data_IF_164746056352
#
_entry.id   IF_164746056352
#
_cell.length_a   1.000
_cell.length_b   1.000
_cell.length_c   1.000
_cell.angle_alpha   90.00
_cell.angle_beta   90.00
_cell.angle_gamma   90.00
#
_symmetry.space_group_name_H-M   'P 1'
#
loop_
_entity.id
_entity.type
_entity.pdbx_description
1 polymer ?
#
# COMPACT_ATOMS: atom_id res chain seq x y z
N UNK A 1 4.83 -12.20 -32.61
CA UNK A 1 3.17 -12.49 -32.89
C UNK A 1 2.15 -12.88 -31.66
N UNK A 2 1.12 -12.17 -31.19
CA UNK A 2 0.71 -12.82 -30.34
C UNK A 2 -0.33 -13.95 -30.89
N UNK A 3 -0.79 -14.84 -30.28
CA UNK A 3 -1.50 -16.01 -30.61
C UNK A 3 -2.88 -15.77 -29.92
N UNK A 4 -3.62 -15.57 -31.07
CA UNK A 4 -4.89 -15.12 -30.90
C UNK A 4 -5.74 -16.16 -29.67
N UNK A 5 -5.79 -17.74 -30.49
CA UNK A 5 -6.23 -18.16 -29.57
C UNK A 5 -5.95 -18.49 -28.12
N UNK A 6 -4.77 -17.69 -27.43
CA UNK A 6 -4.11 -17.45 -26.47
C UNK A 6 -4.98 -16.30 -25.85
N UNK A 7 -5.35 -15.34 -26.29
CA UNK A 7 -5.66 -14.06 -25.94
C UNK A 7 -7.50 -14.17 -25.81
N UNK A 8 -8.05 -15.07 -26.53
CA UNK A 8 -9.47 -15.50 -26.06
C UNK A 8 -9.43 -16.44 -25.06
N UNK A 9 -8.57 -17.21 -24.90
CA UNK A 9 -8.60 -18.34 -23.46
C UNK A 9 -8.23 -17.06 -21.96
N UNK A 10 -7.56 -16.10 -22.05
CA UNK A 10 -7.42 -15.19 -21.50
C UNK A 10 -8.86 -14.38 -20.77
N UNK A 11 -9.42 -14.50 -21.86
CA UNK A 11 -10.41 -13.15 -21.68
C UNK A 11 -11.41 -14.22 -20.86
N UNK A 12 -11.37 -15.31 -20.86
CA UNK A 12 -12.89 -15.87 -19.94
C UNK A 12 -12.24 -16.86 -18.97
N UNK A 13 -10.53 -16.64 -18.48
CA UNK A 13 -10.44 -17.62 -17.28
C UNK A 13 -10.55 -16.75 -16.09
N UNK A 14 -11.21 -17.18 -15.47
CA UNK A 14 -11.73 -17.15 -13.95
C UNK A 14 -10.78 -17.19 -12.94
N UNK A 15 -9.32 -17.68 -12.97
CA UNK A 15 -8.53 -18.06 -12.25
C UNK A 15 -8.53 -20.04 -11.75
N UNK A 16 -7.70 -19.96 -11.06
CA UNK A 16 -6.91 -21.37 -10.93
C UNK A 16 -8.37 -22.14 -9.93
N UNK A 17 -7.71 -21.24 -8.74
CA UNK A 17 -8.30 -21.59 -7.25
C UNK A 17 -9.53 -21.27 -7.30
N UNK A 18 -10.42 -22.04 -6.11
CA UNK A 18 -11.39 -21.00 -5.99
C UNK A 18 -11.30 -20.33 -4.77
N UNK A 19 -12.31 -19.20 -4.83
CA UNK A 19 -12.29 -18.65 -3.68
C UNK A 19 -13.00 -18.91 -2.39
N UNK A 20 -12.22 -18.70 -0.74
CA UNK A 20 -12.59 -19.20 -0.07
C UNK A 20 -14.28 -19.05 0.34
N UNK A 21 -14.90 -19.73 1.10
CA UNK A 21 -16.37 -19.90 1.10
C UNK A 21 -16.47 -18.30 1.92
N UNK A 22 -15.38 -18.01 2.79
CA UNK A 22 -15.43 -17.27 3.94
C UNK A 22 -14.85 -15.94 4.04
N UNK A 23 -14.08 -16.21 2.64
CA UNK A 23 -13.52 -14.62 1.68
C UNK A 23 -13.98 -13.18 2.42
N UNK A 24 -14.95 -13.02 1.90
CA UNK A 24 -15.67 -11.65 2.49
C UNK A 24 -16.36 -11.30 3.73
N UNK A 25 -16.75 -12.87 4.55
CA UNK A 25 -16.79 -12.25 6.22
C UNK A 25 -15.74 -12.29 6.88
N UNK A 26 -14.42 -12.86 6.17
CA UNK A 26 -12.73 -12.42 6.63
C UNK A 26 -12.61 -11.10 6.56
N UNK A 27 -12.86 -10.79 5.47
CA UNK A 27 -12.03 -9.61 5.23
C UNK A 27 -12.96 -8.51 6.05
N UNK A 28 -14.49 -8.54 5.97
CA UNK A 28 -15.22 -7.19 6.46
C UNK A 28 -15.17 -7.17 8.07
N UNK A 29 -15.14 -8.61 8.47
CA UNK A 29 -14.42 -8.70 10.09
C UNK A 29 -12.76 -8.21 10.21
N UNK A 30 -12.08 -8.02 9.39
CA UNK A 30 -11.09 -7.35 9.41
C UNK A 30 -10.68 -6.00 9.18
N UNK A 31 -11.93 -5.62 8.52
CA UNK A 31 -11.90 -4.13 7.77
C UNK A 31 -12.39 -3.67 9.68
N UNK A 32 -13.57 -3.90 10.10
CA UNK A 32 -14.39 -3.84 10.98
C UNK A 32 -13.16 -3.11 11.99
N UNK A 33 -12.13 -4.21 12.27
CA UNK A 33 -11.32 -3.75 13.34
C UNK A 33 -10.16 -2.38 13.66
N UNK A 34 -10.35 -2.51 12.01
CA UNK A 34 -9.18 -1.23 12.18
C UNK A 34 -9.88 0.12 11.85
N UNK A 35 -9.28 1.26 12.29
CA UNK A 35 -9.36 2.60 12.42
C UNK A 35 -9.83 3.02 11.32
N UNK A 36 -10.60 3.88 10.78
CA UNK A 36 -10.74 4.63 9.46
C UNK A 36 -10.12 5.73 9.44
N UNK A 37 -9.24 6.50 10.30
CA UNK A 37 -8.48 7.32 10.84
C UNK A 37 -7.32 7.13 11.79
N UNK A 38 -6.36 6.47 11.38
CA UNK A 38 -5.28 6.20 12.47
C UNK A 38 -4.46 7.55 12.75
N UNK A 39 -4.04 6.93 14.03
CA UNK A 39 -2.93 7.98 14.77
C UNK A 39 -1.89 8.27 13.36
N UNK A 40 -1.62 9.53 13.00
CA UNK A 40 -1.03 10.07 11.66
C UNK A 40 -0.12 11.18 12.45
N UNK A 41 0.84 11.30 11.53
CA UNK A 41 1.48 12.59 11.24
C UNK A 41 2.05 12.86 10.57
N UNK A 42 1.62 14.36 9.80
CA UNK A 42 1.55 14.40 8.24
C UNK A 42 2.50 15.74 8.15
N UNK A 43 4.19 15.88 7.83
CA UNK A 43 4.77 16.67 7.78
C UNK A 43 5.34 17.28 6.66
N UNK A 44 4.76 18.55 6.09
CA UNK A 44 4.89 19.61 5.10
C UNK A 44 6.71 19.90 4.81
N UNK A 45 7.24 19.30 3.16
CA UNK A 45 8.31 19.25 2.67
C UNK A 45 8.31 20.38 1.48
N UNK A 46 8.96 21.63 2.05
CA UNK A 46 8.94 22.69 1.15
C UNK A 46 10.34 22.81 0.31
N UNK A 47 10.12 21.92 -0.69
CA UNK A 47 11.37 21.92 -1.92
C UNK A 47 11.21 23.45 -2.79
N UNK A 48 10.86 24.02 -2.34
CA UNK A 48 10.70 25.51 -3.10
C UNK A 48 9.91 25.38 -4.52
N UNK A 49 9.35 24.49 -4.87
CA UNK A 49 8.79 24.15 -6.20
C UNK A 49 7.53 25.00 -6.42
N UNK A 50 7.16 25.58 -7.25
CA UNK A 50 6.16 26.35 -7.16
C UNK A 50 4.71 25.47 -7.85
N UNK A 51 3.12 25.60 -6.78
CA UNK A 51 2.17 25.06 -7.51
C UNK A 51 2.00 23.85 -7.12
N UNK A 52 2.90 23.34 -6.18
CA UNK A 52 2.77 21.98 -6.01
C UNK A 52 3.75 21.83 -3.93
N UNK A 53 2.66 20.93 -3.63
CA UNK A 53 2.70 20.93 -1.98
C UNK A 53 3.07 18.90 -1.59
N UNK A 54 4.10 18.86 -0.83
CA UNK A 54 5.13 17.85 -0.82
C UNK A 54 4.81 17.58 0.92
N UNK A 55 4.24 16.13 0.86
CA UNK A 55 4.39 15.90 2.34
C UNK A 55 4.82 14.39 3.03
N UNK A 56 5.59 14.07 4.10
CA UNK A 56 5.49 12.78 4.67
C UNK A 56 4.26 12.27 5.52
N UNK A 57 3.65 11.56 5.24
CA UNK A 57 2.97 10.97 6.04
C UNK A 57 3.29 9.40 6.74
N UNK A 58 3.10 9.65 8.41
CA UNK A 58 3.23 8.13 8.57
C UNK A 58 1.87 8.37 9.42
N UNK A 59 1.59 7.08 9.89
CA UNK A 59 0.67 6.54 10.55
C UNK A 59 0.46 5.19 11.11
N UNK A 60 -0.08 5.10 12.51
CA UNK A 60 -0.06 3.53 13.12
C UNK A 60 -0.93 2.74 12.59
N UNK A 61 -0.22 1.68 11.40
CA UNK A 61 -1.02 0.65 10.98
C UNK A 61 -1.70 -0.44 11.94
N UNK A 62 -1.90 -1.58 11.33
CA UNK A 62 -2.11 -2.76 12.29
C UNK A 62 -1.05 -3.23 13.28
N UNK A 63 -1.28 -4.05 14.10
CA UNK A 63 -0.20 -4.65 14.76
C UNK A 63 1.09 -4.28 14.81
N UNK A 64 1.08 -3.20 15.35
CA UNK A 64 1.94 -1.97 15.80
C UNK A 64 3.16 -1.69 14.88
N UNK A 65 2.56 -2.00 13.30
CA UNK A 65 2.82 -1.46 11.83
C UNK A 65 3.26 0.10 12.07
N UNK A 66 4.53 0.42 11.55
CA UNK A 66 4.42 2.28 11.05
C UNK A 66 4.80 2.13 9.64
N UNK A 67 3.49 2.61 9.06
CA UNK A 67 3.14 3.18 7.38
C UNK A 67 3.92 4.28 7.41
N UNK A 68 4.67 4.53 6.58
CA UNK A 68 4.89 5.74 5.89
C UNK A 68 4.62 5.90 4.57
N UNK A 69 4.56 7.00 4.01
CA UNK A 69 4.05 7.45 2.59
C UNK A 69 4.31 8.84 2.20
N UNK A 70 4.93 9.11 1.14
CA UNK A 70 4.78 10.32 0.69
C UNK A 70 3.79 10.88 -0.48
N UNK A 71 3.49 12.31 -0.34
CA UNK A 71 2.55 12.51 -0.96
C UNK A 71 2.48 14.01 -2.16
N UNK A 72 2.39 14.27 -3.12
CA UNK A 72 2.69 14.95 -3.36
C UNK A 72 1.16 15.37 -4.20
N UNK A 73 1.10 16.98 -4.30
CA UNK A 73 -0.53 17.44 -4.78
C UNK A 73 -0.31 18.79 -5.19
N UNK A 74 -0.67 18.52 -6.47
CA UNK A 74 -0.64 20.76 -6.84
C UNK A 74 -1.37 21.44 -6.23
N UNK A 75 -1.31 22.82 -5.51
CA UNK A 75 -1.72 23.57 -5.48
C UNK A 75 -3.04 24.22 -6.41
N UNK A 76 -4.22 23.35 -5.31
CA UNK A 76 -5.74 23.83 -6.09
C UNK A 76 -6.61 24.08 -4.98
N UNK A 77 -7.28 25.27 -5.36
CA UNK A 77 -8.92 25.37 -4.53
C UNK A 77 -9.74 23.87 -4.70
N UNK A 78 -9.60 23.39 -5.96
CA UNK A 78 -10.49 21.93 -6.12
C UNK A 78 -9.90 20.98 -5.78
N UNK A 79 -11.01 20.58 -5.84
CA UNK A 79 -10.12 18.61 -5.43
C UNK A 79 -9.85 18.01 -6.86
N UNK A 80 -8.59 17.44 -6.71
CA UNK A 80 -7.93 16.67 -7.86
C UNK A 80 -7.78 15.19 -7.79
N UNK A 81 -8.30 14.31 -8.29
CA UNK A 81 -7.69 13.27 -8.54
C UNK A 81 -6.83 12.72 -8.00
N UNK A 82 -6.33 11.56 -7.56
CA UNK A 82 -5.16 10.98 -6.49
C UNK A 82 -4.93 9.40 -7.16
N UNK A 83 -3.57 9.27 -7.53
CA UNK A 83 -3.24 8.45 -7.84
C UNK A 83 -2.63 7.74 -6.41
N UNK A 84 -3.13 6.48 -6.26
CA UNK A 84 -2.05 5.67 -5.40
C UNK A 84 -1.11 4.85 -6.19
N UNK A 85 0.03 5.03 -5.74
CA UNK A 85 0.99 4.08 -5.93
C UNK A 85 1.54 3.27 -4.75
N UNK A 86 1.48 1.51 -5.39
CA UNK A 86 2.42 0.75 -4.25
C UNK A 86 3.38 -0.64 -5.26
N UNK A 87 4.63 -0.51 -4.42
CA UNK A 87 6.05 -0.91 -5.02
C UNK A 87 5.36 -2.40 -4.74
N UNK A 88 6.44 -2.41 -5.84
CA UNK A 88 7.14 -4.25 -5.95
C UNK A 88 7.75 -4.54 -5.14
N UNK A 89 8.07 -6.08 -5.05
CA UNK A 89 8.81 -6.89 -3.89
C UNK A 89 10.35 -6.30 -3.88
N UNK A 90 10.35 -5.91 -2.31
CA UNK A 90 11.93 -5.10 -1.99
C UNK A 90 11.74 -3.75 -2.28
N UNK A 91 10.61 -2.85 -2.85
CA UNK A 91 10.88 -1.48 -3.48
C UNK A 91 10.20 -0.68 -2.14
N UNK A 92 10.05 0.24 -2.81
CA UNK A 92 10.02 1.34 -1.87
C UNK A 92 9.24 2.37 -2.27
N UNK A 93 8.51 3.53 -1.27
CA UNK A 93 8.18 4.50 -2.17
C UNK A 93 8.76 5.42 -3.31
N UNK A 94 7.78 5.69 -4.53
CA UNK A 94 8.94 6.99 -5.55
C UNK A 94 9.32 7.77 -4.94
N UNK A 95 10.79 8.39 -5.81
CA UNK A 95 11.03 9.14 -5.18
C UNK A 95 10.84 10.52 -5.55
N UNK A 96 10.84 11.83 -4.84
CA UNK A 96 9.63 13.07 -5.15
C UNK A 96 9.48 13.62 -6.44
N UNK A 97 10.65 12.82 -7.32
CA UNK A 97 11.06 13.86 -8.88
C UNK A 97 10.03 12.79 -9.85
N UNK A 98 9.79 11.83 -8.92
CA UNK A 98 9.15 10.83 -10.23
C UNK A 98 7.08 11.07 -10.28
N UNK A 99 6.84 11.44 -8.89
CA UNK A 99 5.69 11.55 -8.40
C UNK A 99 5.74 13.24 -9.00
N UNK A 100 6.17 13.91 -9.54
CA UNK A 100 5.82 15.74 -9.95
C UNK A 100 5.41 15.73 -10.81
N UNK A 101 6.18 14.30 -11.78
CA UNK A 101 5.18 14.46 -13.19
C UNK A 101 3.42 14.83 -13.20
N UNK A 102 3.02 13.99 -12.58
CA UNK A 102 1.70 13.97 -12.40
C UNK A 102 0.73 15.08 -11.90
N UNK A 103 1.69 16.08 -11.30
CA UNK A 103 0.72 16.99 -10.84
C UNK A 103 1.46 18.19 -11.76
N UNK A 104 1.67 17.60 -12.52
CA UNK A 104 1.39 18.92 -14.01
C UNK A 104 0.18 18.58 -14.96
N UNK A 105 -0.18 17.21 -14.75
CA UNK A 105 -1.40 16.75 -15.27
C UNK A 105 -2.49 16.97 -14.83
N UNK A 106 -2.43 17.85 -13.59
CA UNK A 106 -3.28 17.75 -12.22
C UNK A 106 -3.81 16.58 -11.63
N UNK A 107 -3.05 15.64 -11.34
CA UNK A 107 -3.05 14.96 -10.35
C UNK A 107 -2.43 15.23 -9.06
N UNK A 108 -3.03 14.78 -7.88
CA UNK A 108 -2.03 14.19 -6.69
C UNK A 108 -1.68 12.86 -6.62
N UNK A 109 -0.77 12.34 -6.15
CA UNK A 109 -0.02 11.17 -6.35
C UNK A 109 0.18 10.86 -3.91
N UNK A 110 0.00 9.56 -4.24
CA UNK A 110 0.39 9.05 -2.91
C UNK A 110 0.85 7.51 -2.88
N UNK A 111 2.24 7.90 -2.20
CA UNK A 111 2.93 6.70 -2.64
C UNK A 111 3.65 5.81 -1.63
N UNK A 112 3.40 4.81 -1.37
CA UNK A 112 3.18 4.34 0.33
C UNK A 112 4.07 3.37 0.39
N UNK A 113 5.38 2.99 1.52
CA UNK A 113 6.04 2.60 1.54
C UNK A 113 5.34 0.99 2.32
N UNK A 114 5.31 -0.14 1.80
CA UNK A 114 5.15 -1.64 2.14
C UNK A 114 5.82 -1.93 3.58
N UNK A 115 5.18 -2.27 4.99
CA UNK A 115 6.30 -2.59 5.78
C UNK A 115 6.88 -3.60 5.41
N UNK A 116 8.02 -3.81 6.35
CA UNK A 116 8.63 -5.02 6.03
C UNK A 116 9.46 -5.44 4.92
N UNK A 117 9.57 -4.01 3.65
CA UNK A 117 10.10 -3.94 2.79
C UNK A 117 11.64 -3.48 3.04
N UNK A 118 11.91 -2.37 1.94
CA UNK A 118 12.73 -1.27 1.68
C UNK A 118 11.90 -0.13 2.05
N UNK A 119 12.63 0.68 2.46
CA UNK A 119 11.47 2.08 2.87
C UNK A 119 11.86 2.48 4.35
N UNK A 120 10.87 3.26 4.68
CA UNK A 120 10.70 3.97 6.10
C UNK A 120 10.01 2.92 6.94
N UNK A 121 8.77 2.74 6.28
CA UNK A 121 7.76 1.59 7.17
C UNK A 121 8.65 0.58 8.13
N UNK A 122 7.83 0.89 8.96
CA UNK A 122 8.50 -0.57 9.65
C UNK A 122 7.35 -1.90 10.56
N UNK A 123 7.44 -3.27 10.20
CA UNK A 123 6.75 -4.04 10.93
C UNK A 123 6.76 -4.46 11.95
N UNK A 124 5.56 -4.15 13.00
CA UNK A 124 6.22 -3.98 14.51
C UNK A 124 5.72 -5.86 14.52
N UNK A 125 5.18 -6.87 13.76
CA UNK A 125 5.00 -8.06 13.93
C UNK A 125 5.93 -8.70 14.29
N UNK A 126 6.47 -9.64 15.55
CA UNK A 126 7.08 -10.19 16.18
C UNK A 126 6.39 -11.98 15.62
N UNK A 127 7.14 -12.86 14.97
CA UNK A 127 6.89 -14.06 14.92
C UNK A 127 7.53 -14.81 15.93
N UNK A 128 6.52 -16.06 16.29
CA UNK A 128 7.56 -16.88 17.80
C UNK A 128 8.48 -17.50 16.49
N UNK A 129 9.03 -17.64 15.67
CA UNK A 129 9.64 -18.20 14.95
C UNK A 129 11.31 -17.42 14.93
N UNK A 130 10.99 -16.32 15.85
CA UNK A 130 11.95 -15.23 15.63
C UNK A 130 11.49 -14.08 14.55
N UNK A 131 12.84 -13.12 14.52
CA UNK A 131 12.91 -11.78 13.64
C UNK A 131 12.70 -12.31 12.45
N UNK A 132 11.76 -11.65 11.55
CA UNK A 132 11.41 -11.75 9.76
C UNK A 132 12.66 -10.97 9.52
N UNK A 133 13.10 -11.48 8.44
CA UNK A 133 14.14 -10.86 7.01
C UNK A 133 13.08 -10.22 6.53
N UNK A 134 13.76 -8.84 5.64
CA UNK A 134 13.23 -8.07 5.03
C UNK A 134 12.54 -8.81 3.79
N UNK A 135 11.41 -8.60 3.00
CA UNK A 135 10.92 -8.99 1.62
C UNK A 135 10.41 -10.76 1.84
N UNK A 136 10.11 -10.92 3.12
CA UNK A 136 9.56 -12.18 3.95
C UNK A 136 7.80 -12.16 3.65
N UNK A 137 7.81 -11.78 2.91
CA UNK A 137 6.15 -11.55 1.93
C UNK A 137 5.11 -13.01 2.21
N UNK A 138 5.84 -14.44 2.40
CA UNK A 138 4.61 -15.73 2.63
C UNK A 138 4.56 -15.72 4.38
N UNK A 139 5.09 -14.73 5.09
CA UNK A 139 5.28 -14.88 6.35
C UNK A 139 3.75 -14.85 7.00
N UNK A 140 3.37 -15.96 8.00
CA UNK A 140 2.08 -16.02 8.67
C UNK A 140 1.13 -16.92 7.64
N UNK A 141 1.63 -17.56 6.53
CA UNK A 141 1.03 -18.51 5.78
C UNK A 141 0.71 -19.87 6.19
N UNK A 142 1.62 -20.56 7.55
CA UNK A 142 1.62 -21.61 8.29
C UNK A 142 0.77 -21.55 9.27
N UNK A 143 0.76 -20.11 10.00
CA UNK A 143 -0.06 -19.76 11.09
C UNK A 143 -1.45 -19.68 10.61
N UNK A 144 -1.90 -19.52 9.52
CA UNK A 144 -3.46 -19.18 8.84
C UNK A 144 -3.64 -17.77 8.37
N UNK A 145 -4.36 -17.64 8.11
CA UNK A 145 -5.12 -16.59 7.31
C UNK A 145 -5.25 -15.07 7.77
N UNK A 146 -5.51 -14.91 9.70
CA UNK A 146 -5.18 -14.33 10.39
C UNK A 146 -3.37 -13.65 10.90
N UNK A 147 -2.89 -14.74 10.38
CA UNK A 147 -1.50 -14.50 10.59
C UNK A 147 -0.80 -13.57 9.54
N UNK A 148 -1.40 -13.82 8.09
CA UNK A 148 -1.01 -13.33 7.20
C UNK A 148 0.08 -11.98 6.88
N UNK A 149 0.93 -11.95 6.59
CA UNK A 149 1.36 -10.92 6.79
C UNK A 149 0.91 -9.69 5.56
N UNK A 150 0.21 -10.31 4.59
CA UNK A 150 -0.87 -9.36 3.27
C UNK A 150 -1.57 -9.08 3.75
N UNK A 151 -2.35 -9.80 4.66
CA UNK A 151 -3.15 -9.11 5.35
C UNK A 151 -3.38 -7.74 6.26
N UNK A 152 -2.19 -7.57 6.96
CA UNK A 152 -1.75 -6.10 7.69
C UNK A 152 -1.33 -5.13 6.42
N UNK A 153 -0.73 -5.83 5.30
CA UNK A 153 -0.47 -4.81 4.04
C UNK A 153 -1.62 -4.24 3.39
N UNK A 154 -2.55 -5.10 3.34
CA UNK A 154 -3.82 -4.82 2.85
C UNK A 154 -4.68 -3.99 3.69
N UNK A 155 -4.90 -3.91 5.24
CA UNK A 155 -5.42 -3.08 5.81
C UNK A 155 -4.84 -1.79 5.84
N UNK A 156 -3.34 -2.20 6.06
CA UNK A 156 -2.74 -0.58 5.76
C UNK A 156 -2.87 0.50 4.48
N UNK A 157 -3.15 -0.43 3.49
CA UNK A 157 -3.67 0.14 2.33
C UNK A 157 -5.28 1.03 2.65
N UNK A 158 -5.82 0.62 3.02
CA UNK A 158 -7.20 0.69 3.47
C UNK A 158 -7.22 1.68 4.70
N UNK A 159 -6.40 2.18 5.61
CA UNK A 159 -6.44 3.02 6.52
C UNK A 159 -5.61 4.32 5.36
N UNK A 160 -4.75 4.35 4.88
CA UNK A 160 -4.34 5.38 3.76
C UNK A 160 -4.99 5.96 3.08
#
# INVERSE_FOLDING_TARGET
>A
MRNPALVEEMKTYQGRDEVPHDFDAFWDGEIDKVSVLPDYQLDEHDFHIPNVKCYELTFKGTRDGLVYARIVLPKSEKKVPVIFHFHGYMGRCWDWTDMLAFTVAGYGVVSMDVRGQSGYSQDGLRSPLGNTVKGQIIRGAVEGKEQLFYKDVYLDIYQL
#
